data_IF_966660135627
#
_entry.id   IF_966660135627
#
_cell.length_a   1.000
_cell.length_b   1.000
_cell.length_c   1.000
_cell.angle_alpha   90.00
_cell.angle_beta   90.00
_cell.angle_gamma   90.00
#
_symmetry.space_group_name_H-M   'P 1'
#
loop_
_entity.id
_entity.type
_entity.pdbx_description
1 polymer ?
#
# COMPACT_ATOMS: atom_id res chain seq x y z
N UNK A 1 2.08 29.58 13.44
CA UNK A 1 1.23 29.28 12.15
C UNK A 1 0.31 28.31 12.21
N UNK A 2 -0.66 28.57 12.05
CA UNK A 2 -1.74 27.17 12.02
C UNK A 2 -1.53 27.05 10.51
N UNK A 3 -0.89 25.76 10.47
CA UNK A 3 -1.15 24.99 9.01
C UNK A 3 -2.34 24.38 9.52
N UNK A 4 -3.43 25.06 8.88
CA UNK A 4 -4.86 24.23 8.39
C UNK A 4 -4.25 22.83 7.71
N UNK A 5 -4.28 22.11 8.53
CA UNK A 5 -4.22 20.33 8.17
C UNK A 5 -5.75 20.35 7.21
N UNK A 6 -5.25 20.02 5.66
CA UNK A 6 -6.17 19.52 4.72
C UNK A 6 -7.47 18.60 5.62
N UNK A 7 -8.64 18.63 5.55
CA UNK A 7 -9.19 17.79 5.94
C UNK A 7 -9.63 15.89 5.24
N UNK A 8 -9.36 15.16 5.97
CA UNK A 8 -9.33 14.09 5.91
C UNK A 8 -10.24 13.59 4.32
N UNK A 9 -9.81 13.40 3.35
CA UNK A 9 -10.91 12.59 2.49
C UNK A 9 -10.71 11.77 2.00
N UNK A 10 -11.70 10.79 3.05
CA UNK A 10 -11.81 9.07 3.11
C UNK A 10 -11.78 8.97 1.16
N UNK A 11 -13.03 9.71 0.62
CA UNK A 11 -13.78 9.02 -1.04
C UNK A 11 -12.29 9.07 -1.43
N UNK A 12 -11.13 10.15 -1.50
CA UNK A 12 -9.61 10.25 -2.08
C UNK A 12 -8.75 9.12 -1.84
N UNK A 13 -8.52 8.63 -0.25
CA UNK A 13 -7.98 7.75 0.14
C UNK A 13 -8.42 6.51 -0.44
N UNK A 14 -10.29 5.76 -0.46
CA UNK A 14 -10.51 4.87 -0.94
C UNK A 14 -10.31 4.75 -2.60
N UNK A 15 -10.03 5.65 -3.27
CA UNK A 15 -10.13 5.78 -4.77
C UNK A 15 -8.36 5.81 -5.07
N UNK A 16 -7.35 6.46 -4.26
CA UNK A 16 -6.31 5.78 -4.43
C UNK A 16 -5.82 4.37 -4.10
N UNK A 17 -5.79 3.63 -3.08
CA UNK A 17 -6.06 2.56 -2.68
C UNK A 17 -6.67 1.87 -3.93
N UNK A 18 -7.93 2.12 -4.06
CA UNK A 18 -8.03 1.31 -5.13
C UNK A 18 -7.18 1.09 -6.66
N UNK A 19 -6.95 2.17 -7.23
CA UNK A 19 -6.00 2.45 -8.11
C UNK A 19 -4.49 2.51 -8.10
N UNK A 20 -4.13 2.04 -6.73
CA UNK A 20 -2.44 1.34 -6.67
C UNK A 20 -2.67 -0.17 -6.77
N UNK A 21 -4.05 -1.01 -6.16
CA UNK A 21 -4.62 -2.18 -6.04
C UNK A 21 -4.51 -2.64 -7.23
N UNK A 22 -4.96 -1.99 -8.68
CA UNK A 22 -5.59 -2.18 -9.77
C UNK A 22 -3.63 -2.04 -10.41
N UNK A 23 -2.76 -1.08 -10.24
CA UNK A 23 -1.88 -0.62 -10.94
C UNK A 23 -0.88 -2.31 -10.46
N UNK A 24 -0.38 -2.37 -8.89
CA UNK A 24 0.09 -3.29 -8.36
C UNK A 24 -0.16 -4.88 -9.25
N UNK A 25 -1.18 -5.47 -9.46
CA UNK A 25 -1.41 -6.12 -10.17
C UNK A 25 -1.05 -6.26 -11.71
N UNK A 26 -1.25 -5.57 -12.20
CA UNK A 26 -0.73 -5.33 -13.73
C UNK A 26 1.37 -5.11 -13.02
N UNK A 27 1.25 -4.88 -12.49
CA UNK A 27 3.01 -4.70 -12.64
C UNK A 27 3.69 -5.91 -11.99
N UNK A 28 2.43 -6.84 -11.46
CA UNK A 28 2.98 -8.08 -10.80
C UNK A 28 3.21 -8.94 -12.45
N UNK A 29 1.56 -8.95 -13.19
CA UNK A 29 1.82 -9.55 -14.42
C UNK A 29 2.74 -9.29 -15.22
N UNK A 30 3.79 -7.63 -15.79
CA UNK A 30 4.53 -7.55 -15.90
C UNK A 30 6.00 -8.54 -15.68
N UNK A 31 5.81 -7.92 -14.55
CA UNK A 31 7.34 -8.67 -13.66
C UNK A 31 7.23 -10.23 -13.97
N UNK A 32 5.95 -10.99 -13.71
CA UNK A 32 6.02 -12.67 -13.93
C UNK A 32 6.50 -12.62 -15.59
N UNK A 33 5.82 -11.92 -16.69
CA UNK A 33 6.28 -11.82 -18.11
C UNK A 33 7.38 -11.47 -18.24
N UNK A 34 8.70 -11.00 -17.62
CA UNK A 34 9.61 -10.56 -18.03
C UNK A 34 10.53 -11.92 -17.34
N UNK A 35 10.13 -12.49 -16.47
CA UNK A 35 10.77 -13.76 -15.66
C UNK A 35 11.74 -13.57 -14.79
N UNK A 36 12.74 -14.48 -14.53
CA UNK A 36 13.29 -14.22 -13.08
C UNK A 36 14.22 -12.95 -12.61
N UNK A 37 14.85 -12.37 -13.84
CA UNK A 37 15.51 -11.10 -13.12
C UNK A 37 14.69 -9.94 -12.95
N UNK A 38 13.35 -10.57 -12.91
CA UNK A 38 12.02 -9.16 -12.18
C UNK A 38 11.64 -10.18 -10.95
N UNK A 39 11.54 -10.89 -10.32
CA UNK A 39 11.32 -11.59 -9.28
C UNK A 39 11.09 -10.64 -7.82
N UNK A 40 12.26 -9.75 -7.87
CA UNK A 40 12.01 -9.00 -6.49
C UNK A 40 10.89 -7.72 -7.08
N UNK A 41 10.84 -7.40 -8.33
CA UNK A 41 10.22 -6.29 -8.86
C UNK A 41 8.50 -7.08 -8.83
N UNK A 42 8.34 -8.36 -8.58
CA UNK A 42 7.29 -9.06 -8.20
C UNK A 42 6.66 -8.73 -7.62
N UNK A 43 7.23 -9.66 -6.06
CA UNK A 43 7.28 -9.77 -4.61
C UNK A 43 6.84 -7.99 -4.83
N UNK A 44 7.75 -6.89 -4.30
CA UNK A 44 7.56 -5.77 -4.71
C UNK A 44 5.85 -5.74 -4.64
N UNK A 45 5.90 -5.16 -5.95
CA UNK A 45 4.15 -5.43 -6.70
C UNK A 45 3.07 -6.07 -5.94
N UNK A 46 3.66 -7.49 -5.29
CA UNK A 46 2.48 -8.57 -4.48
C UNK A 46 2.46 -7.54 -3.07
N UNK A 47 3.57 -6.94 -2.30
CA UNK A 47 3.73 -6.03 -1.07
C UNK A 47 2.72 -5.33 -1.30
N UNK A 48 3.19 -4.63 -2.40
CA UNK A 48 1.67 -3.39 -2.37
C UNK A 48 -0.06 -3.42 -2.77
N UNK A 49 -0.21 -4.57 -3.65
CA UNK A 49 -1.18 -4.99 -3.73
C UNK A 49 -1.91 -5.59 -1.95
N UNK A 50 -1.04 -6.71 -1.63
CA UNK A 50 -1.90 -6.90 -0.46
C UNK A 50 -1.91 -5.79 0.55
N UNK A 51 -1.12 -4.89 0.51
CA UNK A 51 -1.75 -4.03 2.03
C UNK A 51 -2.62 -3.03 0.79
N UNK A 52 -3.03 -2.65 -0.38
CA UNK A 52 -4.15 -2.04 -0.44
C UNK A 52 -5.16 -2.40 -0.52
N UNK A 53 -5.17 -4.34 -0.85
CA UNK A 53 -6.13 -5.21 -1.00
C UNK A 53 -6.77 -5.44 0.56
N UNK A 54 -5.98 -5.20 1.60
CA UNK A 54 -6.19 -5.48 3.12
C UNK A 54 -6.85 -3.84 3.78
N UNK A 55 -6.85 -2.75 2.70
CA UNK A 55 -7.18 -1.34 3.19
C UNK A 55 -8.12 -0.87 2.66
N UNK A 56 -8.52 -1.13 0.92
CA UNK A 56 -9.16 -0.30 0.45
C UNK A 56 -10.52 -0.44 0.79
N UNK A 57 -10.94 -1.53 1.12
CA UNK A 57 -12.53 -1.60 2.10
C UNK A 57 -12.59 -1.63 3.33
N UNK A 58 -11.51 -1.31 4.51
CA UNK A 58 -11.80 -1.26 5.66
C UNK A 58 -12.17 0.27 6.15
N UNK A 59 -13.26 0.05 6.89
CA UNK A 59 -13.67 1.09 7.05
C UNK A 59 -13.47 1.95 8.34
N UNK A 60 -12.05 1.53 8.75
CA UNK A 60 -10.85 3.03 9.39
C UNK A 60 -10.64 3.47 8.58
N UNK A 61 -10.89 3.44 7.01
CA UNK A 61 -10.28 4.81 6.27
C UNK A 61 -11.23 6.07 6.08
N UNK A 62 -12.85 6.04 6.92
CA UNK A 62 -13.30 7.06 6.98
C UNK A 62 -13.18 7.99 8.12
N UNK A 63 -12.40 7.59 9.23
CA UNK A 63 -11.65 8.68 10.02
C UNK A 63 -9.35 8.38 9.91
N UNK A 64 -8.92 9.32 9.66
CA UNK A 64 -7.86 9.85 9.72
C UNK A 64 -6.91 8.92 10.87
N UNK A 65 -7.28 9.20 11.98
CA UNK A 65 -6.50 8.06 13.47
C UNK A 65 -6.67 6.85 13.63
N UNK A 66 -7.98 6.76 13.07
CA UNK A 66 -8.38 4.97 12.86
C UNK A 66 -7.53 4.30 11.80
N UNK A 67 -7.59 4.77 10.57
CA UNK A 67 -6.69 4.21 9.63
C UNK A 67 -5.19 3.89 10.08
N UNK A 68 -4.26 5.37 11.26
CA UNK A 68 -2.98 5.20 11.14
C UNK A 68 -3.02 4.33 12.24
N UNK A 69 -4.05 3.86 13.10
CA UNK A 69 -4.48 3.18 14.19
C UNK A 69 -3.99 1.55 13.18
N UNK A 70 -4.87 1.57 12.45
CA UNK A 70 -4.97 -0.11 12.00
C UNK A 70 -4.02 -0.17 11.21
N UNK A 71 -3.04 1.16 10.27
CA UNK A 71 -1.36 0.75 10.09
C UNK A 71 -0.78 0.86 10.81
N UNK A 72 -0.67 0.93 11.60
CA UNK A 72 0.18 0.44 12.87
C UNK A 72 0.05 -1.07 13.64
N UNK A 73 -0.71 -1.34 13.20
CA UNK A 73 -1.17 -2.75 13.97
C UNK A 73 -0.99 -3.49 12.43
N UNK A 74 -0.74 -3.32 11.52
CA UNK A 74 -0.37 -4.39 10.31
C UNK A 74 0.79 -4.29 10.38
N UNK A 75 1.81 -3.12 10.63
CA UNK A 75 3.23 -2.97 10.20
C UNK A 75 3.80 -3.94 12.10
N UNK A 76 3.03 -4.21 12.86
CA UNK A 76 3.37 -4.84 14.09
C UNK A 76 3.05 -6.50 14.29
N UNK A 77 2.49 -7.09 13.22
CA UNK A 77 2.22 -7.92 12.84
C UNK A 77 3.34 -8.99 11.99
N UNK A 78 3.39 -9.95 12.79
CA UNK A 78 4.12 -11.49 12.98
C UNK A 78 4.12 -11.70 11.47
N UNK A 79 3.31 -12.18 10.63
CA UNK A 79 3.72 -12.55 9.27
C UNK A 79 2.47 -11.89 8.68
N UNK A 80 3.06 -11.83 7.05
CA UNK A 80 2.12 -11.56 5.84
C UNK A 80 1.76 -12.62 4.62
N UNK A 81 0.01 -12.98 5.64
CA UNK A 81 -0.15 -14.57 4.08
C UNK A 81 -0.56 -13.68 2.88
N UNK A 82 0.38 -14.59 1.99
CA UNK A 82 0.33 -14.49 0.97
C UNK A 82 0.79 -15.99 0.29
N UNK A 83 -0.10 -16.07 -1.29
CA UNK A 83 0.13 -16.87 -1.94
C UNK A 83 0.99 -16.54 -3.37
N UNK A 84 1.74 -17.34 -3.98
CA UNK A 84 2.50 -17.23 -5.33
C UNK A 84 3.30 -15.88 -5.59
N UNK A 85 3.83 -15.50 -4.47
CA UNK A 85 5.44 -15.14 -4.33
C UNK A 85 6.43 -15.51 -4.46
N UNK A 86 7.73 -14.76 -5.01
CA UNK A 86 8.61 -15.80 -4.84
C UNK A 86 9.37 -15.70 -4.02
N UNK A 87 9.68 -14.87 -2.84
CA UNK A 87 10.57 -15.09 -1.73
C UNK A 87 9.99 -14.22 -0.26
N UNK A 88 8.92 -15.38 0.63
CA UNK A 88 8.74 -15.09 1.73
C UNK A 88 9.25 -13.74 2.11
N UNK A 89 10.32 -14.02 2.37
CA UNK A 89 10.84 -13.19 3.45
C UNK A 89 11.54 -11.38 3.37
N UNK A 90 11.77 -12.07 1.54
CA UNK A 90 11.65 -10.49 0.86
C UNK A 90 10.01 -9.83 0.58
N UNK A 91 8.94 -10.61 0.28
CA UNK A 91 7.63 -9.90 -0.04
C UNK A 91 7.45 -9.03 1.76
N UNK A 92 7.56 -9.75 2.70
CA UNK A 92 7.45 -9.36 3.93
C UNK A 92 8.28 -8.22 4.38
N UNK A 93 9.14 -7.91 3.83
CA UNK A 93 10.16 -6.73 4.03
C UNK A 93 9.06 -5.81 3.41
N UNK A 94 8.97 -5.88 1.96
CA UNK A 94 8.33 -5.00 1.13
C UNK A 94 7.04 -4.60 2.04
N UNK A 95 6.17 -5.87 2.28
CA UNK A 95 4.88 -5.03 3.10
C UNK A 95 5.18 -4.45 4.02
N UNK A 96 6.20 -4.61 4.92
CA UNK A 96 6.29 -3.71 6.41
C UNK A 96 7.19 -1.85 5.61
N UNK A 97 7.84 -2.02 4.37
CA UNK A 97 7.93 -1.01 3.72
C UNK A 97 7.08 -0.23 3.43
N UNK A 98 6.20 -0.57 2.61
CA UNK A 98 4.76 -0.41 2.20
C UNK A 98 3.94 0.37 3.16
N UNK A 99 3.31 -0.49 3.85
CA UNK A 99 2.75 0.05 5.12
C UNK A 99 3.51 1.05 5.99
N UNK A 100 4.67 0.93 6.08
CA UNK A 100 5.03 2.50 7.00
C UNK A 100 4.86 3.70 6.06
N UNK A 101 5.36 3.63 4.49
CA UNK A 101 5.07 4.50 3.73
C UNK A 101 3.67 4.79 3.64
N UNK A 102 2.39 4.12 3.81
CA UNK A 102 0.91 4.76 3.83
C UNK A 102 1.09 5.33 5.28
N UNK A 103 1.65 4.75 6.57
CA UNK A 103 1.44 5.55 7.35
C UNK A 103 1.91 7.04 7.73
N UNK A 104 3.29 7.56 6.91
CA UNK A 104 3.54 8.84 6.91
C UNK A 104 2.97 9.31 5.98
N UNK A 105 2.56 9.10 4.85
CA UNK A 105 1.36 9.57 4.05
C UNK A 105 0.29 10.00 4.80
N UNK A 106 -0.39 8.82 5.23
CA UNK A 106 -1.74 9.44 6.30
C UNK A 106 -1.07 10.42 7.65
N UNK A 107 -0.11 10.12 8.00
CA UNK A 107 0.30 11.46 9.00
C UNK A 107 0.40 12.53 8.55
N UNK A 108 0.76 12.85 7.45
CA UNK A 108 0.60 14.10 6.80
C UNK A 108 -0.27 14.56 6.02
N UNK A 109 -1.19 13.49 5.85
CA UNK A 109 -2.31 13.93 5.57
C UNK A 109 -1.99 14.24 3.14
N UNK A 110 -0.79 13.46 2.92
CA UNK A 110 -0.26 13.51 1.58
C UNK A 110 0.22 12.57 0.97
N UNK A 111 -0.13 12.83 -0.13
CA UNK A 111 0.01 11.98 -1.84
C UNK A 111 -1.10 11.01 -1.78
N UNK A 112 -2.07 11.15 -1.12
CA UNK A 112 -3.14 10.39 -1.79
C UNK A 112 -3.73 11.20 -2.91
N UNK A 113 -3.68 12.97 -3.24
CA UNK A 113 -3.86 13.19 -4.52
C UNK A 113 -2.69 12.37 -5.73
N UNK A 114 -1.64 12.35 -5.43
CA UNK A 114 -0.97 11.40 -6.51
C UNK A 114 -0.97 10.43 -7.07
N UNK A 115 -1.76 9.89 -8.00
CA UNK A 115 -2.64 8.77 -8.80
C UNK A 115 -1.75 8.94 -9.89
N UNK A 116 -0.72 8.94 -10.27
CA UNK A 116 -0.10 8.70 -11.04
C UNK A 116 1.01 7.90 -11.32
N UNK A 117 1.03 6.87 -12.20
CA UNK A 117 2.94 6.09 -11.90
C UNK A 117 3.56 7.43 -12.44
N UNK A 118 4.90 7.64 -11.66
CA UNK A 118 5.65 8.07 -12.24
C UNK A 118 6.37 6.87 -13.93
N UNK A 119 5.71 7.35 -14.51
CA UNK A 119 6.76 6.66 -16.10
C UNK A 119 8.23 6.69 -15.96
#
# INVERSE_FOLDING_TARGET
MADSLKPWDAALVRRWLERRYAASRLDQAAADRAGYEARDDFDKAAAEEWACRTLKNADCVDDQAAFAARLKELIAQDEYPATGVNDDVRFERHVRSYLRKLAKMTKANEGFEKTHRHQ
#
